data_IF_214002756797
#
_entry.id   IF_214002756797
#
_cell.length_a   1.000
_cell.length_b   1.000
_cell.length_c   1.000
_cell.angle_alpha   90.00
_cell.angle_beta   90.00
_cell.angle_gamma   90.00
#
_symmetry.space_group_name_H-M   'P 1'
#
loop_
_entity.id
_entity.type
_entity.pdbx_description
1 polymer ?
#
# COMPACT_ATOMS: atom_id res chain seq x y z
N UNK A 1 6.72 -30.69 10.15
CA UNK A 1 7.22 -31.63 10.81
C UNK A 1 6.28 -32.63 10.49
N UNK A 2 6.62 -33.72 10.55
CA UNK A 2 5.60 -34.86 10.78
C UNK A 2 5.00 -34.58 11.95
N UNK A 3 4.86 -34.02 12.82
CA UNK A 3 3.72 -33.56 13.98
C UNK A 3 3.07 -32.38 13.83
N UNK A 4 3.13 -32.08 12.77
CA UNK A 4 2.17 -30.96 12.10
C UNK A 4 2.68 -29.54 12.84
N UNK A 5 3.65 -29.54 13.30
CA UNK A 5 4.16 -27.95 13.74
C UNK A 5 4.99 -27.60 12.55
N UNK A 6 5.10 -26.10 12.28
CA UNK A 6 5.63 -25.75 11.58
C UNK A 6 7.82 -25.36 12.11
N UNK A 7 8.53 -24.83 11.04
CA UNK A 7 9.48 -24.93 11.35
C UNK A 7 10.40 -23.30 11.19
N UNK A 8 9.23 -22.23 10.78
CA UNK A 8 9.33 -21.05 10.28
C UNK A 8 10.41 -21.28 9.14
N UNK A 9 10.58 -22.34 8.39
CA UNK A 9 11.59 -22.57 7.41
C UNK A 9 11.36 -23.47 6.21
N UNK A 10 11.23 -22.48 5.32
CA UNK A 10 10.72 -23.57 3.71
C UNK A 10 11.59 -22.98 2.75
N UNK A 11 12.10 -24.00 1.43
CA UNK A 11 12.72 -23.56 0.06
C UNK A 11 14.07 -22.92 0.44
N UNK A 12 14.63 -23.21 1.36
CA UNK A 12 15.87 -22.05 2.02
C UNK A 12 15.81 -20.54 2.32
N UNK A 13 14.56 -20.33 2.79
CA UNK A 13 13.51 -18.91 3.65
C UNK A 13 13.97 -19.19 4.72
N UNK A 14 14.04 -18.49 5.93
CA UNK A 14 13.19 -18.38 7.18
C UNK A 14 12.40 -17.09 6.89
N UNK A 15 10.84 -18.22 7.55
CA UNK A 15 9.52 -17.14 7.46
C UNK A 15 9.27 -16.35 8.72
N UNK A 16 8.81 -15.34 8.60
CA UNK A 16 9.21 -14.44 10.05
C UNK A 16 8.37 -13.35 9.21
N UNK A 17 7.57 -12.62 10.78
CA UNK A 17 6.62 -11.38 10.42
C UNK A 17 7.51 -10.24 11.15
N UNK A 18 7.82 -9.18 10.64
CA UNK A 18 7.90 -7.86 11.04
C UNK A 18 6.96 -6.74 10.93
N UNK A 19 6.52 -6.66 12.15
CA UNK A 19 5.24 -6.24 12.55
C UNK A 19 3.94 -6.72 12.03
N UNK A 20 3.42 -6.15 11.13
CA UNK A 20 2.20 -6.93 10.59
C UNK A 20 2.96 -7.48 8.82
N UNK A 21 3.93 -7.06 8.61
CA UNK A 21 4.71 -7.76 7.76
C UNK A 21 5.40 -8.81 7.04
N UNK A 22 4.71 -9.63 6.54
CA UNK A 22 5.36 -10.89 6.31
C UNK A 22 6.79 -10.86 5.35
N UNK A 23 7.82 -11.30 6.68
CA UNK A 23 9.27 -11.77 5.99
C UNK A 23 10.05 -12.45 5.79
N UNK A 24 10.64 -12.72 4.03
CA UNK A 24 11.46 -13.94 3.90
C UNK A 24 12.83 -13.68 3.87
N UNK A 25 13.56 -14.14 4.46
CA UNK A 25 14.96 -13.82 4.78
C UNK A 25 15.95 -15.01 4.48
N UNK A 26 17.25 -14.85 3.97
CA UNK A 26 18.54 -15.83 4.19
C UNK A 26 19.43 -15.08 4.06
N UNK A 27 20.59 -15.38 5.68
CA UNK A 27 21.45 -14.92 5.49
C UNK A 27 22.77 -16.05 5.20
N UNK A 28 23.96 -15.79 4.97
CA UNK A 28 25.37 -16.56 4.35
C UNK A 28 26.71 -15.66 5.17
N UNK A 29 27.47 -16.58 4.99
CA UNK A 29 28.67 -16.18 5.50
C UNK A 29 29.80 -17.11 4.72
N UNK A 30 30.64 -16.55 3.78
CA UNK A 30 31.81 -17.26 3.29
C UNK A 30 33.48 -16.49 4.05
N UNK A 31 34.03 -16.90 4.18
CA UNK A 31 35.54 -16.51 4.15
C UNK A 31 35.40 -15.03 4.09
N UNK A 32 35.85 -14.12 4.67
CA UNK A 32 35.86 -13.14 4.26
C UNK A 32 34.78 -11.75 4.61
N UNK A 33 33.20 -12.78 4.00
CA UNK A 33 32.65 -11.96 3.72
C UNK A 33 31.36 -12.72 4.43
N UNK A 34 29.69 -11.44 4.76
CA UNK A 34 28.75 -11.84 5.11
C UNK A 34 27.98 -11.20 4.52
N UNK A 35 26.45 -11.72 4.53
CA UNK A 35 25.37 -11.05 3.36
C UNK A 35 23.94 -11.65 4.40
N UNK A 36 23.01 -10.77 3.67
CA UNK A 36 21.89 -10.92 4.20
C UNK A 36 20.82 -10.73 2.92
N UNK A 37 19.87 -11.33 2.68
CA UNK A 37 18.47 -11.13 1.76
C UNK A 37 17.41 -11.11 2.77
N UNK A 38 16.44 -10.30 2.23
CA UNK A 38 15.17 -9.96 3.03
C UNK A 38 14.19 -9.54 1.93
N UNK A 39 13.56 -9.98 1.87
CA UNK A 39 12.16 -10.06 0.75
C UNK A 39 10.64 -9.73 1.95
N UNK A 40 9.86 -8.46 1.32
CA UNK A 40 8.72 -8.22 1.86
C UNK A 40 7.97 -8.65 0.66
N UNK A 41 7.46 -10.15 0.39
CA UNK A 41 6.89 -10.20 -0.59
C UNK A 41 5.11 -9.30 -0.99
N UNK A 42 4.41 -9.30 0.28
CA UNK A 42 3.39 -8.45 -0.34
C UNK A 42 3.49 -6.90 -0.10
N UNK A 43 4.76 -6.38 0.24
CA UNK A 43 4.80 -4.60 0.12
C UNK A 43 5.73 -4.69 -1.47
N UNK A 44 6.25 -5.91 -1.55
CA UNK A 44 7.04 -5.97 -2.87
C UNK A 44 8.86 -5.26 -2.76
N UNK A 45 8.89 -5.64 -1.46
CA UNK A 45 10.45 -4.90 -1.37
C UNK A 45 11.25 -5.83 -0.94
N UNK A 46 12.60 -5.79 -1.77
CA UNK A 46 13.45 -6.96 -1.37
C UNK A 46 14.94 -6.14 -0.77
N UNK A 47 15.51 -6.44 -0.11
CA UNK A 47 16.48 -5.49 0.70
C UNK A 47 17.71 -6.72 0.32
N UNK A 48 18.55 -6.33 0.01
CA UNK A 48 20.33 -7.18 0.14
C UNK A 48 21.10 -6.24 0.41
N UNK A 49 21.68 -7.05 1.26
CA UNK A 49 23.14 -6.60 2.34
C UNK A 49 24.31 -7.54 1.96
N UNK A 50 25.57 -7.02 1.29
CA UNK A 50 26.64 -7.82 1.21
C UNK A 50 27.54 -6.65 1.93
N UNK A 51 28.76 -7.70 2.70
CA UNK A 51 30.16 -7.29 3.48
C UNK A 51 30.92 -7.85 3.03
N UNK A 52 31.87 -6.95 3.35
CA UNK A 52 33.38 -8.07 3.50
C UNK A 52 34.51 -7.87 4.65
N UNK A 53 33.23 -7.93 5.51
CA UNK A 53 33.96 -8.33 7.15
C UNK A 53 33.06 -9.50 7.19
N UNK A 54 33.64 -10.66 7.75
CA UNK A 54 33.53 -11.74 8.53
C UNK A 54 32.42 -11.60 9.73
N UNK A 55 31.79 -12.55 10.58
CA UNK A 55 31.36 -12.81 11.76
C UNK A 55 31.14 -11.96 12.21
N UNK A 56 30.05 -11.05 11.48
CA UNK A 56 29.43 -9.17 11.54
C UNK A 56 27.77 -9.31 11.59
N UNK A 57 27.46 -9.18 12.31
CA UNK A 57 25.68 -8.64 12.10
C UNK A 57 24.91 -7.61 11.68
N UNK A 58 26.58 -7.12 10.78
CA UNK A 58 25.85 -5.71 10.04
C UNK A 58 25.41 -5.66 9.21
N UNK A 59 25.14 -6.68 8.46
CA UNK A 59 23.95 -7.22 7.52
C UNK A 59 22.12 -7.04 8.05
N UNK A 60 22.28 -7.82 9.31
CA UNK A 60 21.04 -7.75 9.69
C UNK A 60 20.75 -6.74 10.27
N UNK A 61 21.66 -5.44 10.77
CA UNK A 61 21.18 -4.27 11.50
C UNK A 61 20.87 -2.96 10.56
N UNK A 62 21.97 -3.41 9.31
CA UNK A 62 21.72 -2.66 8.17
C UNK A 62 20.35 -2.62 7.30
N UNK A 63 19.86 -4.15 7.12
CA UNK A 63 18.56 -4.22 6.31
C UNK A 63 17.62 -3.91 7.41
N UNK A 64 17.50 -4.22 8.80
CA UNK A 64 16.66 -3.89 9.79
C UNK A 64 16.39 -2.19 9.54
N UNK A 65 16.95 -1.34 9.77
CA UNK A 65 17.39 0.19 9.17
C UNK A 65 16.99 0.47 8.40
N UNK A 66 17.26 0.10 7.24
CA UNK A 66 16.72 0.41 5.28
C UNK A 66 14.92 -0.08 5.80
N UNK A 67 14.75 -1.38 5.86
CA UNK A 67 13.55 -1.78 6.14
C UNK A 67 12.69 -0.42 6.82
N UNK A 68 12.96 0.27 8.26
CA UNK A 68 12.65 0.58 8.98
C UNK A 68 12.12 2.08 8.19
N UNK A 69 13.15 2.59 7.50
CA UNK A 69 13.17 3.85 7.04
C UNK A 69 12.48 3.74 5.73
N UNK A 70 11.82 2.38 4.89
CA UNK A 70 11.12 2.57 3.72
C UNK A 70 10.05 2.30 4.20
N UNK A 71 9.49 2.02 5.05
CA UNK A 71 7.96 1.07 6.03
C UNK A 71 7.95 2.40 6.47
N UNK A 72 8.39 3.24 7.61
CA UNK A 72 8.04 4.68 7.73
C UNK A 72 7.62 5.71 6.90
N UNK A 73 8.42 5.67 5.94
CA UNK A 73 8.11 6.87 5.10
C UNK A 73 6.79 6.25 3.75
N UNK A 74 6.97 5.06 4.01
CA UNK A 74 5.56 4.24 2.92
C UNK A 74 4.49 4.75 3.49
N UNK A 75 4.32 4.30 5.16
CA UNK A 75 3.29 4.31 6.24
C UNK A 75 2.64 6.15 5.89
N UNK A 76 3.59 6.88 6.05
CA UNK A 76 3.35 8.21 6.54
C UNK A 76 2.97 8.89 4.88
N UNK A 77 3.20 8.50 4.04
CA UNK A 77 2.57 8.35 2.40
C UNK A 77 1.06 7.83 2.21
N UNK A 78 1.00 6.61 2.96
CA UNK A 78 0.17 5.74 2.39
C UNK A 78 -0.94 6.61 3.63
N UNK A 79 -0.51 6.89 4.62
CA UNK A 79 -1.75 7.83 5.43
C UNK A 79 -2.00 9.03 5.05
N UNK A 80 -0.89 9.93 4.70
CA UNK A 80 -1.73 11.16 3.79
C UNK A 80 -2.84 11.22 2.56
N UNK A 81 -2.40 10.01 1.78
CA UNK A 81 -3.19 9.83 0.92
C UNK A 81 -4.76 8.95 1.53
N UNK A 82 -4.68 8.50 2.08
CA UNK A 82 -5.98 7.95 2.27
C UNK A 82 -6.82 9.05 2.98
N UNK A 83 -6.44 10.05 4.15
CA UNK A 83 -7.03 11.26 3.91
C UNK A 83 -7.46 11.97 2.86
N UNK A 84 -6.53 12.21 2.14
CA UNK A 84 -7.13 13.11 0.69
C UNK A 84 -8.11 12.11 0.12
N UNK A 85 -8.05 10.13 -0.43
CA UNK A 85 -8.51 10.62 -0.66
C UNK A 85 -9.96 9.96 -0.12
N UNK A 86 -10.03 10.04 1.18
CA UNK A 86 -11.40 10.21 1.90
C UNK A 86 -11.84 11.22 1.98
N UNK A 87 -11.31 12.45 1.87
CA UNK A 87 -11.99 13.94 1.66
C UNK A 87 -12.50 14.23 0.24
N UNK A 88 -11.68 13.13 -0.62
CA UNK A 88 -12.51 13.42 -2.48
C UNK A 88 -13.46 12.40 -2.30
N UNK A 89 -14.03 11.46 -1.25
CA UNK A 89 -15.03 10.89 -1.63
C UNK A 89 -15.84 11.45 -1.15
N UNK A 90 -15.89 11.89 0.19
CA UNK A 90 -16.79 12.78 1.13
C UNK A 90 -17.09 14.01 -0.04
N UNK A 91 -16.38 14.39 -0.87
CA UNK A 91 -16.37 15.80 -1.90
C UNK A 91 -17.68 14.89 -2.92
N UNK A 92 -17.54 13.69 -3.82
CA UNK A 92 -18.24 13.10 -4.34
C UNK A 92 -19.38 12.71 -3.84
N UNK A 93 -19.32 12.21 -2.55
CA UNK A 93 -20.84 12.12 -1.88
C UNK A 93 -22.13 13.40 -1.55
N UNK A 94 -21.16 14.98 -1.91
CA UNK A 94 -21.76 16.19 -1.79
C UNK A 94 -22.02 16.60 -3.34
N UNK A 95 -21.54 15.64 -4.02
CA UNK A 95 -21.77 16.26 -6.15
C UNK A 95 -20.35 17.23 -6.15
N UNK A 96 -19.11 17.22 -5.40
CA UNK A 96 -18.29 17.94 -5.29
C UNK A 96 -17.10 17.24 -5.79
N UNK A 97 -15.90 18.31 -6.37
CA UNK A 97 -14.55 18.09 -6.26
C UNK A 97 -13.62 18.54 -6.35
N UNK A 98 -12.88 18.31 -5.62
CA UNK A 98 -11.49 19.61 -6.28
C UNK A 98 -10.50 19.58 -7.28
N UNK A 99 -10.80 20.03 -8.39
CA UNK A 99 -10.07 19.77 -9.58
C UNK A 99 -8.53 19.98 -9.95
N UNK A 100 -8.13 20.61 -8.91
CA UNK A 100 -6.74 20.59 -8.81
C UNK A 100 -5.86 19.35 -8.32
N UNK A 101 -6.23 18.45 -8.16
CA UNK A 101 -5.92 17.12 -7.26
C UNK A 101 -5.75 16.17 -8.81
N UNK A 102 -6.47 16.27 -9.49
CA UNK A 102 -6.68 15.69 -11.08
C UNK A 102 -6.23 16.11 -11.92
N UNK A 103 -5.26 14.81 -12.53
CA UNK A 103 -4.79 15.22 -14.32
C UNK A 103 -6.36 16.20 -14.62
N UNK A 104 -5.71 16.81 -15.85
CA UNK A 104 -6.55 16.94 -17.01
C UNK A 104 -7.43 15.71 -17.76
N UNK A 105 -7.01 14.85 -17.69
CA UNK A 105 -7.72 13.61 -18.23
C UNK A 105 -8.77 13.52 -17.12
N UNK A 106 -8.06 13.04 -16.01
CA UNK A 106 -9.01 12.58 -14.90
C UNK A 106 -10.58 13.86 -15.10
N UNK A 107 -10.06 14.95 -14.70
CA UNK A 107 -11.03 15.74 -15.07
C UNK A 107 -11.85 16.21 -16.13
N UNK A 108 -11.80 15.09 -17.26
CA UNK A 108 -12.84 14.97 -17.95
C UNK A 108 -13.81 14.29 -17.58
N UNK A 109 -13.79 13.08 -16.50
CA UNK A 109 -14.48 12.36 -16.45
C UNK A 109 -15.59 12.72 -15.05
N UNK A 110 -15.39 14.15 -14.60
CA UNK A 110 -16.03 14.65 -13.86
C UNK A 110 -17.36 15.74 -14.23
N UNK A 111 -17.85 15.70 -15.20
CA UNK A 111 -18.48 16.44 -15.56
C UNK A 111 -19.78 16.41 -14.80
N UNK A 112 -20.93 17.98 -14.94
CA UNK A 112 -21.89 17.54 -13.54
C UNK A 112 -22.49 16.73 -13.94
N UNK A 113 -23.29 15.93 -14.74
CA UNK A 113 -23.98 14.98 -14.41
C UNK A 113 -23.20 13.43 -13.73
N UNK A 114 -22.09 13.37 -13.89
CA UNK A 114 -21.07 12.13 -12.96
C UNK A 114 -21.01 12.90 -11.62
N UNK A 115 -21.10 13.83 -11.56
CA UNK A 115 -20.61 14.77 -10.54
C UNK A 115 -22.25 14.75 -9.48
N UNK A 116 -23.43 14.44 -10.16
CA UNK A 116 -24.88 14.38 -9.83
C UNK A 116 -25.30 13.14 -10.21
N UNK A 117 -24.57 12.25 -10.11
CA UNK A 117 -24.73 10.57 -10.40
C UNK A 117 -24.06 10.35 -9.31
N UNK A 118 -22.91 10.72 -8.85
CA UNK A 118 -22.17 10.43 -7.57
C UNK A 118 -22.89 10.52 -6.12
N UNK A 119 -23.28 11.93 -6.56
CA UNK A 119 -24.32 12.56 -5.39
C UNK A 119 -25.30 11.51 -5.43
N UNK A 120 -26.19 11.33 -6.04
CA UNK A 120 -27.39 10.58 -6.17
C UNK A 120 -26.93 8.70 -5.27
N UNK A 121 -25.90 8.53 -5.56
CA UNK A 121 -25.33 7.04 -5.55
C UNK A 121 -25.03 7.07 -4.07
N UNK A 122 -23.84 8.10 -3.53
CA UNK A 122 -23.08 7.69 -2.82
C UNK A 122 -24.11 8.41 -1.14
N UNK A 123 -24.49 9.44 -1.51
CA UNK A 123 -25.09 10.49 -0.42
C UNK A 123 -26.43 10.03 0.29
N UNK A 124 -27.34 9.10 -0.33
CA UNK A 124 -28.07 8.31 0.77
C UNK A 124 -27.21 7.46 1.76
N UNK A 125 -25.99 6.55 0.93
CA UNK A 125 -25.31 6.43 2.06
C UNK A 125 -24.85 6.49 3.92
N UNK A 126 -24.65 8.24 4.09
CA UNK A 126 -24.19 8.36 4.51
C UNK A 126 -22.28 8.42 4.65
N UNK A 127 -21.96 8.85 5.74
CA UNK A 127 -21.05 8.43 5.99
C UNK A 127 -19.97 7.29 6.29
N UNK A 128 -19.03 6.69 6.08
CA UNK A 128 -18.64 5.31 6.77
C UNK A 128 -18.19 5.55 7.34
N UNK A 129 -18.14 4.02 8.37
CA UNK A 129 -17.96 4.18 10.00
C UNK A 129 -16.03 3.82 9.51
N UNK A 130 -15.81 3.17 8.79
CA UNK A 130 -14.11 3.50 8.27
C UNK A 130 -14.23 3.68 6.98
N UNK A 131 -12.99 4.25 6.82
CA UNK A 131 -12.36 4.77 5.54
C UNK A 131 -11.16 4.33 5.72
N UNK A 132 -9.81 3.18 5.45
CA UNK A 132 -8.69 2.78 5.38
C UNK A 132 -8.36 1.89 4.18
N UNK A 133 -6.84 2.29 4.22
CA UNK A 133 -5.98 2.06 3.16
C UNK A 133 -6.36 0.39 2.95
N UNK A 134 -6.05 -0.64 1.93
CA UNK A 134 -6.11 -1.98 1.41
C UNK A 134 -4.62 -2.44 1.34
N UNK A 135 -4.19 -1.66 -0.07
CA UNK A 135 -3.53 -1.74 -0.16
C UNK A 135 -2.66 -1.02 -1.21
N UNK A 136 -1.39 -0.77 -1.90
CA UNK A 136 -0.17 0.16 -3.03
C UNK A 136 0.50 -1.10 -3.90
N UNK A 137 0.34 -0.57 -5.43
CA UNK A 137 0.96 -1.24 -6.17
C UNK A 137 1.25 -0.23 -7.27
N UNK A 138 1.95 -0.62 -7.83
CA UNK A 138 2.57 0.16 -9.44
C UNK A 138 2.58 -0.21 -10.39
N UNK A 139 1.86 0.39 -11.35
CA UNK A 139 1.18 0.29 -12.59
C UNK A 139 1.25 1.62 -13.46
N UNK A 140 2.50 1.23 -14.94
CA UNK A 140 2.88 2.00 -15.78
C UNK A 140 3.52 3.29 -15.15
N UNK A 141 4.88 3.70 -14.10
CA UNK A 141 4.70 4.68 -13.83
C UNK A 141 3.65 5.65 -12.69
N UNK A 142 2.57 4.96 -12.41
CA UNK A 142 1.64 5.35 -11.76
C UNK A 142 1.79 4.44 -10.38
N UNK A 143 1.37 4.99 -9.26
CA UNK A 143 0.93 4.27 -7.85
C UNK A 143 -0.10 4.30 -7.92
N UNK A 144 -1.07 2.60 -7.53
CA UNK A 144 -1.89 2.31 -7.54
C UNK A 144 -2.04 2.55 -6.38
N UNK A 145 -3.49 3.07 -5.44
CA UNK A 145 -3.81 2.78 -4.17
C UNK A 145 -5.23 2.06 -4.08
N UNK A 146 -5.73 1.27 -3.22
CA UNK A 146 -7.13 0.51 -2.60
C UNK A 146 -7.86 1.19 -1.58
N UNK A 147 -8.71 1.47 -1.30
CA UNK A 147 -9.14 1.87 0.48
C UNK A 147 -10.67 0.99 0.27
N UNK A 148 -11.07 0.78 1.43
CA UNK A 148 -12.41 0.35 2.00
C UNK A 148 -13.12 1.27 2.32
N UNK A 149 -14.45 1.78 2.09
CA UNK A 149 -15.09 2.87 2.92
C UNK A 149 -16.24 1.60 3.69
N UNK A 150 -16.65 1.33 4.91
CA UNK A 150 -16.96 0.83 5.22
C UNK A 150 -18.27 0.84 6.14
N UNK A 151 -19.32 0.58 5.63
CA UNK A 151 -20.83 0.55 6.24
C UNK A 151 -21.49 -0.45 7.28
N UNK A 152 -22.05 -0.15 8.50
CA UNK A 152 -22.74 -1.29 8.45
C UNK A 152 -23.36 -2.98 8.41
N UNK A 153 -23.40 -2.46 6.49
CA UNK A 153 -24.57 -3.65 5.63
C UNK A 153 -23.97 -3.68 4.54
N UNK A 154 -22.68 -2.79 4.16
CA UNK A 154 -22.09 -2.71 2.57
C UNK A 154 -20.37 -2.27 3.03
N UNK A 155 -19.85 -3.08 1.64
CA UNK A 155 -18.10 -2.34 1.82
C UNK A 155 -18.46 -1.70 0.42
N UNK A 156 -17.43 -0.43 0.31
CA UNK A 156 -17.57 -0.09 -1.23
C UNK A 156 -15.77 -0.03 -0.78
N UNK A 157 -15.09 -0.21 -2.53
CA UNK A 157 -13.76 -0.15 -2.69
C UNK A 157 -13.37 1.24 -3.48
N UNK A 158 -13.11 1.71 -2.89
CA UNK A 158 -12.36 3.22 -3.45
C UNK A 158 -10.37 3.16 -4.12
N UNK A 159 -10.37 3.18 -5.42
CA UNK A 159 -9.15 3.07 -5.70
C UNK A 159 -8.42 4.47 -6.83
N UNK A 160 -7.22 4.24 -6.85
CA UNK A 160 -6.64 5.22 -7.11
C UNK A 160 -5.60 5.17 -8.24
N UNK A 161 -5.36 6.09 -9.26
CA UNK A 161 -4.09 5.55 -9.65
C UNK A 161 -3.30 7.44 -9.43
N UNK A 162 -2.34 7.23 -8.75
CA UNK A 162 -1.60 8.35 -8.85
C UNK A 162 -0.58 8.67 -9.48
N UNK A 163 -0.51 9.93 -10.58
CA UNK A 163 0.97 10.30 -11.05
C UNK A 163 2.24 10.60 -10.16
N UNK A 164 3.36 10.50 -11.14
CA UNK A 164 4.45 10.93 -9.74
C UNK A 164 4.83 12.33 -9.66
N UNK A 165 4.03 13.43 -10.32
CA UNK A 165 3.49 14.79 -9.69
C UNK A 165 2.09 14.96 -8.86
N UNK A 166 2.13 13.77 -8.19
CA UNK A 166 0.89 13.52 -7.27
C UNK A 166 -0.06 14.05 -7.20
N UNK A 167 -0.91 14.06 -8.61
CA UNK A 167 -2.35 14.20 -9.18
C UNK A 167 -2.83 12.90 -9.63
N UNK A 168 -3.90 12.93 -9.39
CA UNK A 168 -4.69 11.96 -9.79
C UNK A 168 -4.98 11.43 -11.52
N UNK A 169 -4.48 10.18 -11.87
CA UNK A 169 -5.57 10.14 -13.11
C UNK A 169 -6.60 9.77 -13.29
N UNK A 170 -7.23 8.74 -12.44
CA UNK A 170 -8.09 7.87 -11.93
C UNK A 170 -7.94 7.79 -10.33
N UNK A 171 -9.79 7.57 -10.34
CA UNK A 171 -10.87 7.31 -9.07
C UNK A 171 -11.84 6.79 -9.41
N UNK A 172 -12.11 5.72 -9.08
CA UNK A 172 -13.29 4.87 -8.86
C UNK A 172 -13.60 4.27 -7.74
N UNK A 173 -14.71 4.37 -7.61
CA UNK A 173 -16.01 3.46 -6.37
C UNK A 173 -16.98 2.54 -7.16
N UNK A 174 -16.63 1.16 -6.59
CA UNK A 174 -17.24 -0.24 -6.71
C UNK A 174 -17.81 -0.82 -5.45
N UNK A 175 -18.75 -1.06 -5.56
CA UNK A 175 -19.35 -2.21 -4.74
C UNK A 175 -18.53 -3.56 -4.74
N UNK A 176 -18.26 -3.86 -3.28
CA UNK A 176 -17.77 -5.05 -2.96
C UNK A 176 -18.69 -6.42 -3.22
N UNK A 177 -18.83 -6.80 -3.40
CA UNK A 177 -19.81 -8.24 -3.03
C UNK A 177 -19.79 -9.09 -1.95
#
# INVERSE_FOLDING_TARGET
>A
LKNGAGTDYALGLDVAMDGPRRKLEHGGEVAGFTALNVVYPDEGVAIVVLTNLMASHAPNQLAAKIANIIFEHADATDTARTAQTKTIFEGLRAGRIDRSLFTSNANGYFSAQALADFQASLGPLGAPKEFKHVRTWQRGGMTGRSYHAVYPDRKLRVWTYEMPDGRLEQLQVQAVE
#
